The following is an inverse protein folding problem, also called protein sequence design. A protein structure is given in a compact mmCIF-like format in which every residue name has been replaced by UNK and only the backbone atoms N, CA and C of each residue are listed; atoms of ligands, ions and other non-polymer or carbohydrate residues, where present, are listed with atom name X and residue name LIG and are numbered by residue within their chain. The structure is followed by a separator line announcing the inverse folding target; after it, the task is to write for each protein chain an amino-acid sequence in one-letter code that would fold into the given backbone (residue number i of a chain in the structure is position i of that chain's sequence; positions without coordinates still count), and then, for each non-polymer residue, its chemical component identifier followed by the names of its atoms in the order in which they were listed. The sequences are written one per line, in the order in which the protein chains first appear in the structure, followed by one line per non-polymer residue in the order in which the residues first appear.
data_IF_934695179764
#
_entry.id   IF_934695179764
#
_cell.length_a   1.000
_cell.length_b   1.000
_cell.length_c   1.000
_cell.angle_alpha   90.00
_cell.angle_beta   90.00
_cell.angle_gamma   90.00
#
_symmetry.space_group_name_H-M   'P 1'
#
loop_
_entity.id
_entity.type
_entity.pdbx_description
1 polymer ?
#
# COMPACT_ATOMS: atom_id res chain seq x y z
N UNK A 1 4.92 -12.38 -21.28
CA UNK A 1 4.75 -11.63 -20.61
C UNK A 1 4.06 -11.90 -19.05
N UNK A 2 4.36 -11.02 -18.57
CA UNK A 2 4.00 -10.86 -17.04
C UNK A 2 2.57 -9.28 -16.86
N UNK A 3 1.79 -9.88 -16.41
CA UNK A 3 0.39 -8.36 -16.71
C UNK A 3 0.48 -8.74 -15.13
N UNK A 4 0.29 -7.28 -14.44
CA UNK A 4 0.17 -7.36 -12.92
C UNK A 4 -0.60 -6.17 -12.98
N UNK A 5 -1.39 -6.41 -11.94
CA UNK A 5 -2.43 -4.95 -10.79
C UNK A 5 -3.41 -4.69 -11.48
N UNK A 6 -4.40 -3.57 -11.47
CA UNK A 6 -5.40 -3.26 -11.48
C UNK A 6 -6.24 -3.75 -12.89
N UNK A 7 -5.29 -3.60 -13.86
CA UNK A 7 -5.62 -4.32 -15.26
C UNK A 7 -6.59 -5.20 -14.97
N UNK A 8 -5.42 -6.30 -14.71
CA UNK A 8 -5.90 -7.59 -14.56
C UNK A 8 -7.34 -8.02 -13.54
N UNK A 9 -7.04 -7.26 -12.19
CA UNK A 9 -7.75 -7.44 -11.35
C UNK A 9 -9.48 -6.59 -11.96
N UNK A 10 -9.36 -6.07 -12.99
CA UNK A 10 -10.55 -5.33 -13.47
C UNK A 10 -11.36 -5.92 -14.77
N UNK A 11 -10.09 -6.50 -15.66
CA UNK A 11 -10.44 -7.07 -17.24
C UNK A 11 -9.96 -8.51 -17.01
N UNK A 12 -10.28 -8.95 -16.07
CA UNK A 12 -9.50 -10.56 -15.71
C UNK A 12 -9.81 -11.26 -17.15
N UNK A 13 -11.13 -11.63 -17.66
CA UNK A 13 -11.56 -12.33 -18.60
C UNK A 13 -10.94 -11.74 -20.39
N UNK A 14 -10.71 -10.77 -20.13
CA UNK A 14 -10.17 -9.65 -21.50
C UNK A 14 -8.93 -10.07 -21.23
N UNK A 15 -8.14 -9.94 -20.41
CA UNK A 15 -6.35 -10.26 -20.67
C UNK A 15 -5.80 -11.63 -19.98
N UNK A 16 -6.88 -12.63 -19.65
CA UNK A 16 -6.75 -13.95 -20.06
C UNK A 16 -6.97 -14.83 -21.99
N UNK A 17 -7.78 -14.00 -22.13
CA UNK A 17 -7.66 -13.78 -23.95
C UNK A 17 -6.82 -13.91 -24.57
N UNK A 18 -5.87 -12.80 -24.08
CA UNK A 18 -4.61 -12.18 -24.76
C UNK A 18 -3.58 -13.09 -24.93
N UNK A 19 -3.00 -14.05 -25.74
CA UNK A 19 -2.39 -14.78 -26.00
C UNK A 19 -0.67 -14.41 -25.55
N UNK A 20 -0.75 -13.05 -26.15
CA UNK A 20 0.86 -11.89 -25.59
C UNK A 20 1.08 -12.39 -23.45
N UNK A 21 -0.29 -12.33 -23.13
CA UNK A 21 -0.04 -12.44 -21.84
C UNK A 21 0.03 -13.80 -21.37
N UNK A 22 1.22 -14.56 -20.43
CA UNK A 22 1.76 -15.68 -19.49
C UNK A 22 1.59 -15.91 -18.97
N UNK A 23 1.29 -14.33 -17.75
CA UNK A 23 1.31 -14.65 -16.50
C UNK A 23 0.96 -13.74 -15.97
N UNK A 24 -1.00 -13.88 -15.32
CA UNK A 24 -1.83 -12.43 -14.93
C UNK A 24 -1.88 -12.74 -13.20
N UNK A 25 -1.69 -11.41 -12.66
CA UNK A 25 -1.14 -11.69 -11.14
C UNK A 25 -2.19 -10.00 -10.90
N UNK A 26 -3.69 -10.51 -9.79
CA UNK A 26 -3.86 -9.58 -9.48
C UNK A 26 -3.38 -8.34 -8.76
N UNK A 27 -4.24 -7.93 -7.79
CA UNK A 27 -3.98 -7.06 -6.60
C UNK A 27 -3.65 -8.13 -5.43
N UNK A 28 -3.09 -7.67 -4.30
CA UNK A 28 -2.77 -8.59 -3.24
C UNK A 28 -2.26 -9.96 -3.66
N UNK A 29 -1.48 -9.84 -4.59
CA UNK A 29 -0.79 -11.42 -5.22
C UNK A 29 0.64 -10.76 -5.67
N UNK A 30 0.63 -9.75 -5.53
CA UNK A 30 2.14 -9.76 -6.27
C UNK A 30 3.68 -10.06 -5.47
N UNK A 31 3.18 -10.19 -4.44
CA UNK A 31 4.12 -10.96 -3.49
C UNK A 31 4.49 -12.41 -4.24
N UNK A 32 3.78 -12.93 -4.43
CA UNK A 32 4.06 -14.15 -4.99
C UNK A 32 4.67 -14.31 -6.52
N UNK A 33 4.94 -13.20 -7.09
CA UNK A 33 5.58 -13.09 -8.68
C UNK A 33 6.69 -13.93 -8.74
N UNK A 34 8.00 -14.24 -7.73
CA UNK A 34 8.83 -14.91 -8.65
C UNK A 34 8.38 -16.52 -8.36
N UNK A 35 7.80 -16.52 -7.08
CA UNK A 35 7.19 -18.09 -7.48
C UNK A 35 6.55 -18.56 -8.12
N UNK A 36 5.58 -17.29 -8.82
CA UNK A 36 4.63 -17.84 -10.42
C UNK A 36 5.72 -18.36 -11.41
N UNK A 37 6.82 -16.72 -11.70
CA UNK A 37 7.87 -17.24 -12.46
C UNK A 37 8.55 -18.74 -12.53
N UNK A 38 9.01 -18.73 -12.10
CA UNK A 38 9.60 -20.11 -11.06
C UNK A 38 8.97 -21.19 -11.49
N UNK A 39 7.46 -21.32 -11.24
CA UNK A 39 6.46 -21.86 -12.19
C UNK A 39 6.49 -22.15 -13.11
N UNK A 40 6.12 -20.95 -14.12
CA UNK A 40 5.68 -21.07 -15.47
C UNK A 40 7.38 -21.54 -16.07
N UNK A 41 8.47 -21.27 -15.38
CA UNK A 41 9.55 -21.85 -16.44
C UNK A 41 10.35 -23.25 -16.04
N UNK A 42 9.44 -24.15 -14.73
CA UNK A 42 8.98 -25.62 -14.31
C UNK A 42 8.40 -26.09 -15.30
N UNK A 43 7.08 -25.40 -15.31
CA UNK A 43 6.04 -26.00 -16.13
C UNK A 43 5.83 -26.03 -17.74
N UNK A 44 6.50 -25.68 -18.19
CA UNK A 44 6.60 -25.77 -19.99
C UNK A 44 5.93 -24.76 -20.81
N UNK A 45 5.75 -23.35 -19.95
CA UNK A 45 5.26 -22.38 -20.36
C UNK A 45 3.72 -22.41 -20.29
N UNK A 46 2.93 -23.19 -19.54
CA UNK A 46 0.91 -22.94 -19.72
C UNK A 46 1.05 -21.43 -18.90
N UNK A 47 0.24 -21.20 -19.21
CA UNK A 47 -0.54 -19.45 -18.84
C UNK A 47 -0.69 -19.64 -16.83
N UNK A 48 -0.22 -19.13 -16.48
CA UNK A 48 -0.25 -19.03 -15.03
C UNK A 48 -1.51 -17.74 -14.78
N UNK A 49 -2.23 -18.12 -13.84
CA UNK A 49 -3.62 -17.12 -13.48
C UNK A 49 -3.59 -16.87 -11.82
N UNK A 50 -3.35 -15.93 -11.11
CA UNK A 50 -2.87 -15.46 -9.83
C UNK A 50 -3.76 -14.20 -9.73
N UNK A 51 -5.32 -14.34 -9.72
CA UNK A 51 -6.10 -13.53 -9.78
C UNK A 51 -7.66 -13.72 -8.68
N UNK A 52 -7.44 -13.50 -7.29
CA UNK A 52 -8.63 -13.13 -6.35
C UNK A 52 -9.80 -12.70 -6.37
N UNK A 53 -10.83 -13.05 -5.90
CA UNK A 53 -11.73 -11.93 -5.90
C UNK A 53 -11.69 -11.10 -4.48
N UNK A 54 -10.92 -10.05 -4.94
CA UNK A 54 -10.78 -9.34 -3.74
C UNK A 54 -11.91 -8.21 -2.76
N UNK A 55 -12.89 -8.30 -3.56
CA UNK A 55 -14.21 -7.55 -2.93
C UNK A 55 -15.12 -9.05 -2.28
N UNK A 56 -15.23 -9.79 -2.65
CA UNK A 56 -15.71 -10.78 -1.82
C UNK A 56 -15.26 -11.50 -0.57
N UNK A 57 -14.22 -12.23 -0.58
CA UNK A 57 -13.46 -12.18 0.33
C UNK A 57 -12.65 -11.48 0.72
N UNK A 58 -12.38 -11.76 2.56
CA UNK A 58 -11.48 -10.90 3.26
C UNK A 58 -10.35 -10.60 3.52
N UNK A 59 -9.65 -10.47 2.68
CA UNK A 59 -8.35 -9.82 2.27
C UNK A 59 -7.59 -9.37 3.36
N UNK A 60 -6.11 -9.79 3.35
CA UNK A 60 -5.22 -9.19 4.24
C UNK A 60 -4.56 -7.84 3.57
N UNK A 61 -3.82 -6.73 4.28
CA UNK A 61 -2.81 -5.93 3.54
C UNK A 61 -1.85 -6.65 3.36
N UNK A 62 -1.39 -6.78 1.42
CA UNK A 62 -0.03 -7.22 1.02
C UNK A 62 1.18 -6.69 2.15
N UNK A 63 1.47 -7.54 2.52
CA UNK A 63 3.20 -7.05 3.28
C UNK A 63 4.28 -7.05 2.22
N UNK A 64 4.79 -5.89 1.55
CA UNK A 64 5.91 -5.77 0.27
C UNK A 64 6.78 -4.75 0.71
N UNK A 65 7.40 -5.26 1.66
CA UNK A 65 9.22 -4.51 2.73
C UNK A 65 10.00 -4.09 1.61
N UNK A 66 10.63 -2.90 1.27
CA UNK A 66 11.61 -2.03 0.97
C UNK A 66 12.70 -2.51 2.13
N UNK A 67 13.76 -3.24 1.84
CA UNK A 67 15.28 -3.04 2.62
C UNK A 67 15.91 -1.97 1.94
N UNK A 68 15.91 -1.79 0.60
CA UNK A 68 17.22 -0.21 -0.05
C UNK A 68 16.42 0.11 -1.12
N UNK A 69 15.84 1.66 -1.36
CA UNK A 69 15.51 2.25 -2.80
C UNK A 69 16.52 2.88 -2.83
N UNK A 70 17.38 2.51 -4.11
CA UNK A 70 18.99 3.13 -3.96
C UNK A 70 19.10 4.38 -4.73
N UNK A 71 17.95 4.99 -5.17
CA UNK A 71 17.92 6.26 -5.57
C UNK A 71 17.26 7.48 -5.31
N UNK A 72 16.24 7.67 -3.81
CA UNK A 72 15.42 8.74 -3.15
C UNK A 72 16.74 8.89 -2.14
N UNK A 73 16.26 10.31 -2.10
CA UNK A 73 16.54 11.16 -0.27
C UNK A 73 15.13 10.33 0.39
N UNK A 74 14.14 9.99 0.02
CA UNK A 74 12.95 9.21 1.03
C UNK A 74 12.42 7.92 0.66
N UNK A 75 12.00 7.65 1.49
CA UNK A 75 11.54 6.33 1.30
C UNK A 75 10.03 6.62 1.55
N UNK A 76 9.58 5.93 0.86
CA UNK A 76 8.16 5.77 0.65
C UNK A 76 7.35 4.68 1.22
N UNK A 77 6.21 4.36 2.07
CA UNK A 77 5.80 3.42 3.24
C UNK A 77 3.87 3.26 2.59
N UNK A 78 3.57 2.69 2.01
CA UNK A 78 2.81 2.08 1.85
C UNK A 78 2.12 1.60 3.07
N UNK A 79 0.56 2.21 3.68
CA UNK A 79 0.43 1.78 5.32
C UNK A 79 -1.09 1.54 4.83
N UNK A 80 -1.59 1.56 3.83
CA UNK A 80 -3.40 1.65 3.70
C UNK A 80 -3.25 0.92 1.95
N UNK A 81 -4.55 0.13 2.02
CA UNK A 81 -4.71 -0.23 0.55
C UNK A 81 -6.40 -0.26 0.17
N UNK A 82 -6.93 -0.35 -0.94
CA UNK A 82 -8.64 -0.78 -1.04
C UNK A 82 -9.30 0.92 -0.88
N UNK A 83 -10.34 0.92 -1.12
CA UNK A 83 -11.44 1.93 -0.78
C UNK A 83 -12.67 1.98 -0.25
N UNK A 84 -13.46 2.22 0.32
CA UNK A 84 -14.87 1.82 0.35
C UNK A 84 -15.79 3.28 0.62
N UNK A 85 -15.16 4.10 -0.40
CA UNK A 85 -15.95 5.28 -0.89
C UNK A 85 -17.09 5.22 -2.14
N UNK A 86 -16.65 4.12 -2.99
CA UNK A 86 -17.31 4.23 -3.93
C UNK A 86 -17.87 5.27 -4.76
N UNK A 87 -17.45 6.35 -5.16
CA UNK A 87 -17.50 7.50 -6.16
C UNK A 87 -17.87 7.10 -7.24
N UNK A 88 -18.74 7.45 -7.62
CA UNK A 88 -19.54 7.27 -8.82
C UNK A 88 -18.63 7.22 -10.04
N UNK A 89 -17.53 7.99 -10.48
CA UNK A 89 -16.57 8.18 -11.96
C UNK A 89 -15.24 6.81 -11.37
N UNK A 90 -14.65 6.68 -10.10
CA UNK A 90 -13.72 5.79 -9.24
C UNK A 90 -13.76 3.99 -9.67
N UNK A 91 -13.00 3.81 -10.35
CA UNK A 91 -12.87 2.27 -10.34
C UNK A 91 -12.01 1.41 -8.97
N UNK A 92 -11.50 2.45 -8.12
CA UNK A 92 -10.46 2.22 -7.08
C UNK A 92 -11.25 0.48 -6.41
N UNK A 93 -12.35 0.62 -5.77
CA UNK A 93 -13.39 -0.33 -5.11
C UNK A 93 -13.26 -1.47 -5.40
N UNK A 94 -13.22 -1.52 -6.96
CA UNK A 94 -13.51 -2.81 -7.62
C UNK A 94 -11.95 -3.48 -8.17
N UNK A 95 -10.85 -2.47 -8.31
CA UNK A 95 -9.74 -3.00 -8.72
C UNK A 95 -8.89 -3.20 -7.32
N UNK A 96 -9.17 -2.50 -6.50
CA UNK A 96 -8.35 -2.50 -5.24
C UNK A 96 -9.06 -3.11 -3.81
N UNK A 97 -10.00 -3.59 -3.81
CA UNK A 97 -11.10 -4.26 -2.82
C UNK A 97 -10.97 -2.87 -1.72
N UNK A 98 -11.91 -3.89 -0.81
CA UNK A 98 -12.11 -2.59 0.72
C UNK A 98 -11.08 -2.10 1.41
N UNK A 99 -11.19 -1.51 2.27
CA UNK A 99 -10.27 -0.69 2.80
C UNK A 99 -9.13 -1.69 3.73
N UNK A 100 -7.82 -2.03 3.87
CA UNK A 100 -7.10 -2.48 4.46
C UNK A 100 -5.69 -1.95 4.58
N UNK A 101 -5.98 -2.03 6.41
CA UNK A 101 -4.57 -0.97 6.84
C UNK A 101 -3.70 -1.89 7.20
N UNK A 102 -2.02 -1.56 7.16
CA UNK A 102 -1.25 -2.23 7.17
C UNK A 102 -1.01 -2.04 9.29
N UNK A 103 -0.28 -3.53 9.74
CA UNK A 103 -0.53 -3.29 11.05
C UNK A 103 0.82 -2.60 11.88
N UNK A 104 -0.10 -1.50 12.08
CA UNK A 104 1.35 -0.61 13.12
C UNK A 104 2.94 -0.79 13.42
N UNK A 105 3.08 -1.94 14.25
CA UNK A 105 4.09 -2.17 14.34
C UNK A 105 4.84 -2.91 13.18
N UNK A 106 4.30 -3.44 12.00
CA UNK A 106 5.26 -3.70 10.74
C UNK A 106 5.49 -2.32 9.67
N UNK A 107 4.94 -1.46 9.91
CA UNK A 107 5.02 -0.17 9.67
C UNK A 107 6.34 0.12 10.08
N UNK A 108 6.72 0.25 11.69
CA UNK A 108 7.48 0.65 12.70
C UNK A 108 8.85 -0.28 12.07
N UNK A 109 8.67 -1.61 12.51
CA UNK A 109 9.65 -1.97 12.13
C UNK A 109 11.01 -1.98 10.74
N UNK A 110 9.50 -1.30 9.33
CA UNK A 110 10.24 -0.73 8.20
C UNK A 110 10.31 0.47 8.11
N UNK A 111 9.90 1.08 8.96
CA UNK A 111 10.56 2.63 9.26
C UNK A 111 12.20 2.94 10.04
N UNK A 112 12.08 1.92 11.17
CA UNK A 112 13.10 1.68 11.35
C UNK A 112 14.44 1.02 10.89
N UNK A 113 14.15 -0.18 9.83
CA UNK A 113 15.26 -0.33 9.46
C UNK A 113 15.52 0.62 7.93
N UNK A 114 14.65 1.44 7.53
CA UNK A 114 15.03 2.38 6.75
C UNK A 114 16.04 3.13 7.65
N UNK A 115 15.37 4.05 8.69
CA UNK A 115 16.33 4.89 9.64
C UNK A 115 17.64 4.53 9.87
N UNK A 116 17.98 2.85 10.08
CA UNK A 116 18.97 2.35 10.07
C UNK A 116 19.88 2.06 8.31
N UNK A 117 19.45 2.32 7.46
CA UNK A 117 20.22 2.22 6.42
C UNK A 117 20.19 4.21 6.13
N UNK A 118 19.58 4.96 6.91
CA UNK A 118 20.09 6.76 6.72
C UNK A 118 19.21 7.20 6.14
N UNK A 119 17.45 6.52 6.01
CA UNK A 119 16.64 8.05 5.57
C UNK A 119 16.72 8.12 7.00
N UNK A 120 16.41 9.59 6.39
CA UNK A 120 15.96 10.90 7.40
C UNK A 120 14.47 11.11 6.84
N UNK A 121 13.96 11.10 5.50
CA UNK A 121 12.72 11.07 5.60
C UNK A 121 11.73 10.09 5.11
N UNK A 122 10.28 9.89 5.54
CA UNK A 122 9.43 8.90 5.49
C UNK A 122 8.43 9.64 4.42
N UNK A 123 7.72 8.99 3.74
CA UNK A 123 6.27 9.32 3.30
C UNK A 123 5.19 8.08 3.16
N UNK A 124 4.29 8.82 3.86
CA UNK A 124 3.66 7.80 4.91
C UNK A 124 2.32 7.39 3.23
N UNK A 125 1.94 6.74 2.75
CA UNK A 125 1.46 6.68 1.77
C UNK A 125 -0.06 5.48 1.78
N UNK A 126 -0.82 5.80 0.98
CA UNK A 126 -2.23 4.99 0.49
C UNK A 126 -2.74 5.62 -0.48
N UNK A 127 -3.85 4.19 -0.84
CA UNK A 127 -4.99 4.68 -1.70
C UNK A 127 -5.83 5.66 -1.45
N UNK A 128 -6.08 5.60 0.06
CA UNK A 128 -7.08 6.46 0.66
C UNK A 128 -7.10 6.27 1.80
N UNK A 129 -5.71 7.06 2.11
CA UNK A 129 -4.92 7.21 3.53
C UNK A 129 -5.47 8.09 4.72
N UNK A 130 -6.34 8.77 4.49
CA UNK A 130 -7.81 8.99 5.67
C UNK A 130 -8.34 8.03 6.19
N UNK A 131 -8.62 6.57 5.68
CA UNK A 131 -9.15 5.47 6.07
C UNK A 131 -8.36 4.41 6.49
N UNK A 132 -7.48 4.50 6.79
CA UNK A 132 -6.44 3.99 7.58
C UNK A 132 -6.72 3.77 8.69
N UNK A 133 -6.81 2.24 9.31
CA UNK A 133 -7.34 1.84 10.80
C UNK A 133 -8.62 1.95 10.77
N UNK A 134 -9.85 2.47 9.83
CA UNK A 134 -11.40 2.05 10.03
C UNK A 134 -11.44 0.01 9.86
N UNK A 135 -10.43 -0.49 9.42
CA UNK A 135 -10.61 -2.07 9.46
C UNK A 135 -9.73 -2.26 10.63
N UNK A 136 -9.29 -2.25 11.34
CA UNK A 136 -8.64 -2.85 12.44
C UNK A 136 -8.85 -1.85 13.95
N UNK A 137 -9.71 -0.72 13.62
CA UNK A 137 -9.34 -0.44 14.94
C UNK A 137 -8.51 0.47 15.59
N UNK A 138 -7.82 0.89 14.59
CA UNK A 138 -6.62 2.13 14.51
C UNK A 138 -7.21 3.34 14.26
N UNK A 139 -5.72 4.11 14.26
CA UNK A 139 -6.08 5.23 13.53
C UNK A 139 -4.93 6.47 12.83
N UNK A 140 -5.18 6.91 11.89
CA UNK A 140 -3.94 8.00 11.03
C UNK A 140 -3.08 8.48 12.01
N UNK A 141 -3.90 8.97 13.12
CA UNK A 141 -2.90 10.08 13.90
C UNK A 141 -2.32 9.08 14.83
N UNK A 142 -2.55 7.84 15.38
CA UNK A 142 -1.80 6.81 16.46
C UNK A 142 -0.54 6.50 15.69
N UNK A 143 -1.07 6.03 14.19
CA UNK A 143 -0.14 5.70 13.47
C UNK A 143 1.41 6.72 13.38
N UNK A 144 1.00 8.03 12.94
CA UNK A 144 1.94 9.00 12.83
C UNK A 144 2.38 9.32 14.48
N UNK A 145 1.79 9.20 15.11
CA UNK A 145 2.50 9.37 16.09
C UNK A 145 3.42 8.85 16.78
N UNK A 146 3.44 6.88 16.38
CA UNK A 146 4.29 6.57 16.80
C UNK A 146 5.53 6.25 15.51
N UNK A 147 5.30 6.51 14.24
CA UNK A 147 6.44 6.98 13.66
C UNK A 147 7.79 8.04 13.59
N UNK A 148 6.50 9.32 14.25
CA UNK A 148 7.41 10.16 15.04
C UNK A 148 8.41 9.99 16.17
N UNK A 149 8.05 8.77 16.84
CA UNK A 149 9.00 8.30 18.12
C UNK A 149 10.13 7.75 17.61
N UNK A 150 10.12 7.35 16.01
CA UNK A 150 11.25 6.51 15.32
C UNK A 150 12.53 7.42 15.62
N UNK A 151 13.77 6.98 15.93
CA UNK A 151 15.42 7.76 16.06
C UNK A 151 15.51 7.87 14.69
N UNK A 152 16.56 8.50 14.17
CA UNK A 152 17.08 8.79 12.54
C UNK A 152 15.80 9.34 11.52
N UNK A 153 14.26 9.32 12.00
CA UNK A 153 13.61 10.15 11.04
C UNK A 153 13.63 11.56 11.53
N UNK A 154 14.03 12.41 10.64
CA UNK A 154 13.31 13.89 10.86
C UNK A 154 12.55 14.14 10.49
N UNK A 155 11.88 13.86 8.80
CA UNK A 155 10.73 14.25 8.04
C UNK A 155 10.00 13.10 8.18
N UNK A 156 8.49 13.75 8.54
CA UNK A 156 7.33 12.67 7.82
C UNK A 156 6.53 13.65 6.94
N UNK A 157 6.26 12.83 5.81
CA UNK A 157 5.26 13.27 4.81
C UNK A 157 3.97 12.79 5.07
N UNK A 158 3.15 13.23 4.33
CA UNK A 158 1.65 12.54 4.64
C UNK A 158 0.94 12.49 2.65
N UNK A 159 0.49 11.37 2.11
CA UNK A 159 0.13 11.39 1.27
C UNK A 159 -1.25 12.58 0.95
N UNK A 160 -2.36 11.69 0.13
CA UNK A 160 -3.23 12.91 -0.29
C UNK A 160 -4.21 12.39 1.28
N UNK A 161 -4.94 13.09 1.45
CA UNK A 161 -5.81 13.48 2.50
C UNK A 161 -6.77 13.54 2.50
N UNK A 162 -8.32 13.11 2.83
CA UNK A 162 -9.37 13.87 2.55
C UNK A 162 -9.38 14.83 3.44
N UNK A 163 -10.19 15.67 3.17
CA UNK A 163 -10.23 17.18 4.14
C UNK A 163 -11.00 16.59 5.66
N UNK A 164 -11.98 15.68 5.28
CA UNK A 164 -13.00 15.38 6.41
C UNK A 164 -11.70 14.40 7.72
N UNK A 165 -10.97 13.87 7.32
CA UNK A 165 -10.09 13.48 8.59
C UNK A 165 -9.29 14.61 9.52
N UNK A 166 -9.16 16.02 8.63
CA UNK A 166 -8.40 17.29 9.38
C UNK A 166 -9.19 18.42 10.20
N UNK A 167 -9.69 17.48 11.18
CA UNK A 167 -10.29 17.74 12.46
C UNK A 167 -9.63 18.64 13.13
N UNK A 168 -10.04 19.88 13.83
CA UNK A 168 -9.59 20.59 15.10
C UNK A 168 -8.63 19.74 15.99
N UNK A 169 -8.62 18.52 16.31
CA UNK A 169 -8.21 18.11 17.15
C UNK A 169 -6.70 17.14 16.33
N UNK A 170 -7.08 16.75 15.34
CA UNK A 170 -6.29 16.07 14.42
C UNK A 170 -5.29 17.04 14.17
N UNK A 171 -5.60 18.60 13.51
CA UNK A 171 -4.22 19.29 13.11
C UNK A 171 -3.81 20.18 14.39
N UNK A 172 -4.17 20.14 15.78
CA UNK A 172 -3.73 20.63 17.13
C UNK A 172 -2.31 19.31 17.21
N UNK A 173 -2.94 17.89 17.18
CA UNK A 173 -1.88 17.03 17.65
C UNK A 173 -0.93 17.22 16.18
N UNK A 174 -0.93 17.40 15.25
CA UNK A 174 0.11 17.45 14.23
C UNK A 174 0.66 18.40 14.30
N UNK A 175 0.50 19.87 14.42
CA UNK A 175 1.16 20.73 14.95
C UNK A 175 2.21 20.63 16.43
N UNK A 176 1.99 19.66 17.04
CA UNK A 176 2.68 19.43 18.11
C UNK A 176 4.13 18.30 17.86
N UNK A 177 3.96 18.32 16.30
CA UNK A 177 4.79 16.80 16.35
C UNK A 177 5.58 17.36 15.22
N UNK A 178 6.90 17.78 15.85
CA UNK A 178 8.30 18.82 14.75
C UNK A 178 8.36 18.10 13.62
N UNK A 179 8.48 16.72 13.33
CA UNK A 179 9.21 15.73 12.03
C UNK A 179 8.07 15.99 11.19
N UNK A 180 6.34 16.20 11.53
CA UNK A 180 5.44 16.44 9.78
C UNK A 180 6.00 17.60 9.44
N UNK A 181 5.91 17.46 7.88
CA UNK A 181 5.91 18.30 7.07
C UNK A 181 4.71 19.42 6.76
N UNK A 182 4.46 20.47 6.49
CA UNK A 182 3.25 21.07 6.21
C UNK A 182 3.46 21.10 4.90
N UNK A 183 2.25 19.67 4.54
CA UNK A 183 2.63 19.58 2.76
C UNK A 183 1.49 18.94 2.96
N UNK A 184 -0.10 18.53 2.61
CA UNK A 184 -1.05 18.12 2.92
C UNK A 184 -1.54 17.79 1.54
#
# INVERSE_FOLDING_TARGET
VVAAGCYVQTKGDEAKCDEAIDILIGNNQKKELVERLDAFFAGRGEKVEAVVDINHEKQAFEELTLDHAAEHTRAFIKVQDGCNQFCSYCIIPYARGRVRSRNVQNVLEEVKRLAASGYQEVVLTGIHLSSYGIDCGESLLHLIQMVHQVEGIRRIRLGSLEPRIVTETFAEELAKMEKICPHF
#
